data_IF_687556810734
#
_entry.id   IF_687556810734
#
_cell.length_a   1.000
_cell.length_b   1.000
_cell.length_c   1.000
_cell.angle_alpha   90.00
_cell.angle_beta   90.00
_cell.angle_gamma   90.00
#
_symmetry.space_group_name_H-M   'P 1'
#
loop_
_entity.id
_entity.type
_entity.pdbx_description
1 polymer ?
#
# COMPACT_ATOMS: atom_id res chain seq x y z
N UNK A 1 -2.47 -89.65 5.86
CA UNK A 1 -3.19 -88.62 4.72
C UNK A 1 -2.70 -87.55 5.38
N UNK A 2 -1.84 -86.86 4.97
CA UNK A 2 -0.96 -85.50 5.46
C UNK A 2 -1.04 -84.56 4.26
N UNK A 3 -2.01 -83.41 4.78
CA UNK A 3 -2.09 -82.41 3.91
C UNK A 3 -0.88 -81.40 4.08
N UNK A 4 -0.15 -81.17 3.13
CA UNK A 4 0.70 -80.12 3.32
C UNK A 4 0.34 -78.81 2.78
N UNK A 5 0.38 -77.88 3.69
CA UNK A 5 -0.01 -76.92 3.48
C UNK A 5 0.67 -76.02 2.41
N UNK A 6 1.03 -75.71 1.36
CA UNK A 6 1.30 -74.97 0.41
C UNK A 6 1.63 -73.47 0.78
N UNK A 7 2.77 -73.24 1.38
CA UNK A 7 3.33 -71.41 1.86
C UNK A 7 3.94 -71.29 0.12
N UNK A 8 2.81 -70.42 -0.64
CA UNK A 8 3.59 -69.72 -1.81
C UNK A 8 4.35 -68.37 -1.04
N UNK A 9 5.77 -68.62 -0.87
CA UNK A 9 6.43 -67.25 -0.72
C UNK A 9 6.78 -66.84 -2.30
N UNK A 10 5.70 -65.77 -2.49
CA UNK A 10 5.65 -64.90 -3.71
C UNK A 10 7.22 -63.84 -3.26
N UNK A 11 8.05 -64.11 -3.75
CA UNK A 11 9.50 -63.33 -3.95
C UNK A 11 8.99 -61.73 -4.33
N UNK A 12 9.10 -61.20 -3.34
CA UNK A 12 9.16 -59.54 -3.35
C UNK A 12 10.15 -59.24 -4.50
N UNK A 13 9.85 -59.43 -6.11
CA UNK A 13 10.48 -58.21 -7.30
C UNK A 13 10.85 -57.25 -6.35
N UNK A 14 12.22 -56.97 -5.87
CA UNK A 14 12.08 -55.67 -5.68
C UNK A 14 12.17 -54.53 -7.04
N UNK A 15 11.36 -54.49 -7.63
CA UNK A 15 11.07 -53.39 -8.66
C UNK A 15 11.94 -52.24 -8.11
N UNK A 16 13.38 -51.84 -8.87
CA UNK A 16 13.88 -51.09 -8.59
C UNK A 16 12.99 -49.48 -8.97
N UNK A 17 12.55 -49.17 -7.46
CA UNK A 17 12.14 -47.79 -7.51
C UNK A 17 13.34 -46.95 -7.60
N UNK A 18 12.77 -46.30 -9.10
CA UNK A 18 13.54 -45.16 -9.57
C UNK A 18 14.04 -44.41 -8.62
N UNK A 19 15.61 -44.18 -8.23
CA UNK A 19 15.82 -43.14 -7.35
C UNK A 19 14.71 -41.93 -7.53
N UNK A 20 14.18 -41.16 -6.48
CA UNK A 20 14.09 -39.64 -7.01
C UNK A 20 14.89 -39.01 -7.57
N UNK A 21 16.34 -39.06 -7.91
CA UNK A 21 17.12 -38.64 -8.84
C UNK A 21 16.84 -38.86 -10.31
N UNK A 22 16.53 -40.77 -10.64
CA UNK A 22 16.63 -40.91 -11.71
C UNK A 22 15.02 -40.21 -12.36
N UNK A 23 13.47 -40.41 -11.28
CA UNK A 23 12.61 -39.29 -11.78
C UNK A 23 12.72 -37.71 -12.09
N UNK A 24 13.41 -37.33 -11.16
CA UNK A 24 14.03 -36.26 -11.47
C UNK A 24 15.41 -36.01 -12.74
N UNK A 25 15.93 -36.89 -13.45
CA UNK A 25 16.71 -37.14 -14.27
C UNK A 25 15.82 -36.84 -15.44
N UNK A 26 14.35 -37.79 -15.16
CA UNK A 26 13.71 -37.95 -16.35
C UNK A 26 12.44 -36.35 -16.70
N UNK A 27 12.14 -36.03 -15.40
CA UNK A 27 11.26 -34.73 -15.47
C UNK A 27 12.27 -33.28 -15.46
N UNK A 28 13.52 -33.45 -15.18
CA UNK A 28 14.59 -32.49 -15.02
C UNK A 28 14.74 -31.75 -17.05
N UNK A 29 14.02 -30.98 -16.60
CA UNK A 29 14.20 -29.84 -18.08
C UNK A 29 15.71 -30.21 -18.29
N UNK A 30 16.03 -30.34 -19.73
CA UNK A 30 16.68 -30.46 -20.65
C UNK A 30 17.77 -29.23 -20.02
N UNK A 31 19.28 -29.93 -19.74
CA UNK A 31 20.28 -28.51 -19.11
C UNK A 31 20.00 -27.48 -20.05
N UNK A 32 19.44 -26.54 -19.56
CA UNK A 32 19.23 -25.20 -20.42
C UNK A 32 20.51 -24.70 -20.31
N UNK A 33 21.21 -24.21 -21.33
CA UNK A 33 22.44 -23.76 -21.63
C UNK A 33 21.84 -22.06 -21.20
N UNK A 34 21.96 -21.51 -20.42
CA UNK A 34 21.25 -20.17 -20.42
C UNK A 34 22.53 -19.55 -21.42
N UNK A 35 21.67 -18.28 -22.51
CA UNK A 35 22.52 -17.92 -23.44
C UNK A 35 23.23 -16.45 -22.92
N UNK A 36 22.65 -16.34 -21.24
CA UNK A 36 23.59 -15.16 -20.65
C UNK A 36 22.48 -14.06 -21.08
N UNK A 37 21.37 -14.11 -21.74
CA UNK A 37 20.27 -13.07 -21.86
C UNK A 37 19.51 -13.02 -21.22
N UNK A 38 19.20 -12.29 -20.21
CA UNK A 38 18.16 -11.60 -19.37
C UNK A 38 17.02 -11.04 -19.90
N UNK A 39 16.10 -10.91 -20.57
CA UNK A 39 15.41 -10.37 -21.08
C UNK A 39 14.58 -10.36 -19.77
N UNK A 40 14.12 -8.81 -19.54
CA UNK A 40 13.05 -7.97 -18.38
C UNK A 40 12.23 -7.18 -19.48
N UNK A 41 10.55 -7.74 -18.57
CA UNK A 41 9.33 -6.67 -19.11
C UNK A 41 8.87 -6.33 -18.46
N UNK A 42 8.41 -4.92 -18.25
CA UNK A 42 7.07 -5.01 -17.30
C UNK A 42 5.61 -4.79 -17.91
N UNK A 43 4.96 -5.44 -17.21
CA UNK A 43 3.25 -5.68 -17.15
C UNK A 43 2.52 -5.12 -16.35
N UNK A 44 1.65 -4.72 -17.03
CA UNK A 44 0.62 -3.25 -16.25
C UNK A 44 -0.70 -4.82 -16.27
N UNK A 45 -1.14 -5.44 -14.77
CA UNK A 45 -2.36 -6.07 -14.85
C UNK A 45 -3.33 -5.24 -14.43
N UNK A 46 -4.35 -5.25 -14.72
CA UNK A 46 -5.86 -5.24 -14.69
C UNK A 46 -6.43 -5.99 -13.32
N UNK A 47 -7.56 -5.76 -12.31
CA UNK A 47 -7.65 -6.20 -11.48
C UNK A 47 -9.07 -7.24 -12.57
N UNK A 48 -9.12 -8.55 -11.97
CA UNK A 48 -10.08 -9.24 -12.52
C UNK A 48 -11.38 -9.06 -12.17
N UNK A 49 -11.50 -8.73 -10.90
CA UNK A 49 -12.54 -8.44 -10.21
C UNK A 49 -13.57 -6.76 -10.37
N UNK A 50 -14.58 -6.83 -11.00
CA UNK A 50 -14.62 -5.30 -10.96
C UNK A 50 -14.47 -4.09 -9.92
N UNK A 51 -13.99 -2.92 -10.18
CA UNK A 51 -13.68 -2.29 -9.06
C UNK A 51 -14.51 -2.25 -7.69
N UNK A 52 -14.64 -2.60 -6.74
CA UNK A 52 -15.28 -2.30 -5.71
C UNK A 52 -15.75 -0.93 -5.40
N UNK A 53 -17.19 -0.61 -5.58
CA UNK A 53 -17.38 0.25 -4.77
C UNK A 53 -17.32 0.21 -3.39
N UNK A 54 -17.31 -0.52 -2.69
CA UNK A 54 -17.55 -0.66 -1.82
C UNK A 54 -16.02 -1.67 -0.47
N UNK A 55 -15.81 -1.29 0.36
CA UNK A 55 -14.54 -1.97 0.98
C UNK A 55 -14.85 -3.49 1.30
N UNK A 56 -15.53 -3.61 1.38
CA UNK A 56 -16.31 -5.14 2.21
C UNK A 56 -15.85 -6.21 0.92
N UNK A 57 -16.22 -5.22 -0.68
CA UNK A 57 -15.96 -6.23 -1.70
C UNK A 57 -14.76 -6.74 -2.15
N UNK A 58 -14.33 -7.96 -2.27
CA UNK A 58 -13.04 -8.35 -2.99
C UNK A 58 -12.26 -8.16 -4.06
N UNK A 59 -11.10 -7.64 -4.07
CA UNK A 59 -10.39 -7.28 -5.16
C UNK A 59 -9.58 -8.65 -5.44
N UNK A 60 -9.65 -9.03 -7.03
CA UNK A 60 -9.01 -9.95 -7.42
C UNK A 60 -8.09 -9.73 -8.64
N UNK A 61 -6.96 -9.97 -8.03
CA UNK A 61 -5.65 -9.77 -9.27
C UNK A 61 -4.74 -10.43 -9.31
N UNK A 62 -4.64 -11.10 -10.59
CA UNK A 62 -3.45 -12.39 -11.33
C UNK A 62 -1.97 -11.56 -10.75
N UNK A 63 -1.45 -12.36 -9.88
CA UNK A 63 0.09 -11.30 -10.07
C UNK A 63 1.12 -12.43 -10.98
N UNK A 64 0.69 -13.11 -11.99
CA UNK A 64 1.34 -13.73 -12.99
C UNK A 64 0.86 -13.53 -14.35
N UNK A 65 1.40 -13.46 -15.41
CA UNK A 65 1.13 -13.53 -16.81
C UNK A 65 2.07 -14.77 -17.12
N UNK A 66 0.77 -15.15 -18.11
CA UNK A 66 1.16 -15.96 -19.36
C UNK A 66 2.17 -15.90 -20.62
N UNK A 67 2.66 -14.46 -20.32
CA UNK A 67 4.04 -14.47 -21.25
C UNK A 67 4.89 -13.94 -20.87
N UNK A 68 5.16 -14.24 -19.57
CA UNK A 68 6.42 -14.56 -18.71
C UNK A 68 6.50 -16.16 -17.86
N UNK A 69 8.07 -16.24 -18.37
CA UNK A 69 8.26 -17.19 -17.76
C UNK A 69 8.53 -17.68 -16.47
N UNK A 70 8.62 -16.15 -15.79
CA UNK A 70 9.26 -15.70 -13.81
C UNK A 70 8.74 -14.77 -13.82
N UNK A 71 8.01 -14.42 -12.81
CA UNK A 71 7.35 -13.54 -11.98
C UNK A 71 8.50 -12.90 -10.95
N UNK A 72 9.12 -11.13 -11.08
CA UNK A 72 9.57 -11.07 -9.84
C UNK A 72 8.81 -10.73 -8.80
N UNK A 73 8.70 -11.19 -7.63
CA UNK A 73 7.74 -10.99 -6.45
C UNK A 73 8.10 -9.68 -5.66
N UNK A 74 9.93 -9.92 -5.44
CA UNK A 74 10.14 -8.61 -4.92
C UNK A 74 10.38 -7.16 -5.18
N UNK A 75 10.10 -7.13 -6.72
CA UNK A 75 10.00 -6.08 -8.06
C UNK A 75 8.70 -5.62 -8.33
N UNK A 76 7.88 -5.60 -7.20
CA UNK A 76 6.34 -5.77 -8.32
C UNK A 76 5.58 -5.57 -7.06
N UNK A 77 5.01 -4.67 -7.36
CA UNK A 77 4.06 -3.69 -6.99
C UNK A 77 2.91 -3.43 -7.21
N UNK A 78 1.26 -3.54 -6.02
CA UNK A 78 -0.09 -3.00 -6.27
C UNK A 78 0.10 -1.51 -6.42
N UNK A 79 -0.55 -0.97 -7.19
CA UNK A 79 -1.13 0.39 -7.70
C UNK A 79 -2.58 0.61 -7.22
N UNK A 80 -2.92 1.28 -6.58
CA UNK A 80 -4.01 1.73 -5.86
C UNK A 80 -4.57 3.14 -6.30
N UNK A 81 -5.41 3.80 -7.07
CA UNK A 81 -6.31 5.03 -7.56
C UNK A 81 -7.87 5.09 -6.83
N UNK A 82 -7.77 6.14 -5.85
CA UNK A 82 -8.89 6.21 -5.30
C UNK A 82 -9.58 7.43 -5.01
N UNK A 83 -10.50 8.20 -4.63
CA UNK A 83 -10.87 9.38 -4.06
C UNK A 83 -11.52 9.50 -2.80
N UNK A 84 -10.82 10.00 -1.95
CA UNK A 84 -11.33 9.80 -0.60
C UNK A 84 -11.97 10.87 0.11
N UNK A 85 -13.20 10.68 0.95
CA UNK A 85 -14.24 12.20 1.24
C UNK A 85 -13.84 12.86 2.81
N UNK A 86 -13.52 13.58 2.52
CA UNK A 86 -12.65 14.31 3.84
C UNK A 86 -14.26 14.00 4.65
N UNK A 87 -14.43 14.19 5.70
CA UNK A 87 -15.48 14.63 6.30
C UNK A 87 -15.27 15.81 7.70
N UNK A 88 -16.17 17.07 7.62
CA UNK A 88 -16.00 17.80 8.55
C UNK A 88 -17.00 18.13 9.33
N UNK A 89 -17.07 18.36 10.67
CA UNK A 89 -17.97 18.76 11.05
C UNK A 89 -18.23 20.24 11.22
N UNK A 90 -17.11 20.84 10.92
CA UNK A 90 -17.11 22.49 11.09
C UNK A 90 -16.49 23.04 9.93
N UNK A 91 -16.93 23.92 9.47
CA UNK A 91 -16.36 25.00 8.65
C UNK A 91 -14.81 25.91 9.26
N UNK A 92 -13.81 26.36 8.88
CA UNK A 92 -12.98 27.10 9.12
C UNK A 92 -13.08 28.32 9.00
N UNK A 93 -14.32 28.95 9.05
CA UNK A 93 -14.45 30.39 9.18
C UNK A 93 -14.19 31.19 10.00
N UNK A 94 -13.97 30.91 11.08
CA UNK A 94 -13.65 31.37 12.58
C UNK A 94 -11.71 31.74 12.41
N UNK A 95 -11.50 31.25 11.41
CA UNK A 95 -9.66 31.84 10.79
C UNK A 95 -9.72 32.17 10.16
N UNK A 96 -8.09 33.52 10.59
CA UNK A 96 -8.17 34.54 9.61
C UNK A 96 -7.40 33.59 8.47
N UNK A 97 -7.61 34.68 7.22
CA UNK A 97 -7.16 34.01 5.91
C UNK A 97 -5.87 33.75 5.58
N UNK A 98 -5.14 34.26 6.63
CA UNK A 98 -3.28 33.82 6.89
C UNK A 98 -3.46 32.76 7.31
N UNK A 99 -4.08 32.61 8.51
CA UNK A 99 -3.78 31.35 9.37
C UNK A 99 -3.48 29.80 8.45
N UNK A 100 -5.14 30.13 7.35
CA UNK A 100 -5.87 28.76 6.98
C UNK A 100 -4.97 28.78 5.31
N UNK A 101 -3.95 29.42 5.20
CA UNK A 101 -3.24 29.37 4.08
C UNK A 101 -1.99 29.10 4.94
N UNK A 102 -1.59 29.23 5.86
CA UNK A 102 -0.46 28.62 6.29
C UNK A 102 -0.26 27.87 7.19
N UNK A 103 -1.22 26.98 7.53
CA UNK A 103 -1.64 25.56 8.42
C UNK A 103 -2.13 24.88 7.45
N UNK A 104 -0.74 23.69 7.46
CA UNK A 104 -0.92 22.04 6.96
C UNK A 104 -1.16 21.12 8.13
N UNK A 105 -2.27 20.13 7.16
CA UNK A 105 -2.49 18.93 7.40
C UNK A 105 -2.17 17.74 6.76
N UNK A 106 -1.91 17.04 7.42
CA UNK A 106 -1.52 15.21 6.56
C UNK A 106 -2.52 14.90 6.80
N UNK A 107 -2.63 13.76 5.83
CA UNK A 107 -3.75 13.03 5.04
C UNK A 107 -3.41 11.86 4.58
N UNK A 108 -3.27 10.54 5.36
CA UNK A 108 -2.39 9.73 4.42
C UNK A 108 -2.35 7.82 4.78
N UNK A 109 -1.31 7.05 4.89
CA UNK A 109 -1.36 6.27 5.34
C UNK A 109 0.01 5.85 5.98
N UNK A 110 -0.04 5.37 7.43
CA UNK A 110 1.61 5.31 7.99
C UNK A 110 2.47 4.21 6.75
N UNK A 111 1.37 3.18 6.11
CA UNK A 111 2.41 2.55 5.70
C UNK A 111 1.15 2.49 4.25
N UNK A 112 1.47 1.84 3.02
CA UNK A 112 0.75 1.37 2.07
C UNK A 112 -0.02 0.31 2.16
N UNK A 113 0.95 -0.98 3.02
CA UNK A 113 0.28 -2.23 3.07
C UNK A 113 -0.57 -2.45 4.14
N UNK A 114 -0.91 -1.12 5.16
CA UNK A 114 -1.99 -1.49 5.34
C UNK A 114 -3.45 -1.11 5.21
N UNK A 115 -3.56 -0.31 3.99
CA UNK A 115 -4.45 -0.12 2.90
C UNK A 115 -5.20 -1.90 2.53
N UNK A 116 -4.32 -2.69 2.73
CA UNK A 116 -4.94 -4.07 2.78
C UNK A 116 -5.35 -4.78 4.12
N UNK A 117 -7.02 -5.04 4.51
CA UNK A 117 -7.02 -5.59 5.51
C UNK A 117 -7.15 -7.08 5.35
N UNK A 118 -7.50 -7.88 4.67
CA UNK A 118 -7.75 -9.12 4.23
C UNK A 118 -7.21 -9.35 3.29
N UNK A 119 -6.70 -11.02 2.69
CA UNK A 119 -5.99 -11.54 1.58
C UNK A 119 -5.99 -13.15 2.09
N UNK A 120 -5.92 -13.38 0.62
CA UNK A 120 -5.98 -15.02 0.01
C UNK A 120 -5.12 -14.90 -0.98
N UNK A 121 -4.81 -16.04 -1.01
CA UNK A 121 -3.84 -16.56 -2.05
C UNK A 121 -4.40 -17.46 -2.90
N UNK A 122 -4.63 -17.61 -4.40
CA UNK A 122 -5.13 -18.80 -4.85
C UNK A 122 -4.02 -19.14 -6.06
N UNK A 123 -3.91 -20.40 -5.84
CA UNK A 123 -3.47 -20.96 -7.05
C UNK A 123 -4.50 -21.76 -8.33
N UNK A 124 -3.78 -21.77 -9.44
CA UNK A 124 -4.27 -23.01 -10.25
C UNK A 124 -6.25 -22.97 -10.22
N UNK A 125 -6.38 -21.98 -9.45
CA UNK A 125 -7.96 -21.29 -9.46
C UNK A 125 -8.31 -22.30 -7.88
N UNK A 126 -7.55 -22.87 -6.48
CA UNK A 126 -7.63 -23.23 -5.64
C UNK A 126 -7.44 -22.14 -4.51
N UNK A 127 -7.72 -21.96 -3.45
CA UNK A 127 -7.06 -21.09 -2.07
C UNK A 127 -6.15 -21.96 -2.07
N UNK A 128 -4.78 -21.34 -1.30
CA UNK A 128 -3.72 -22.21 -1.06
C UNK A 128 -4.11 -22.06 0.78
N UNK A 129 -3.99 -23.76 1.32
CA UNK A 129 -4.18 -23.59 2.45
C UNK A 129 -3.29 -22.89 3.26
N UNK A 130 -3.63 -22.22 4.33
CA UNK A 130 -2.58 -21.73 5.37
C UNK A 130 -2.61 -20.00 4.62
N UNK A 131 -2.73 -19.34 3.74
CA UNK A 131 -2.66 -18.27 3.09
C UNK A 131 -3.58 -17.17 3.33
N UNK A 132 -4.79 -17.37 3.74
CA UNK A 132 -6.15 -16.48 4.88
C UNK A 132 -5.50 -16.09 5.50
N UNK A 133 -5.25 -14.75 5.48
CA UNK A 133 -5.18 -13.40 6.27
C UNK A 133 -6.34 -12.35 6.62
N UNK A 134 -6.72 -12.53 7.81
CA UNK A 134 -8.20 -12.07 8.37
C UNK A 134 -7.88 -10.82 8.62
N UNK A 135 -6.60 -10.19 9.32
CA UNK A 135 -6.25 -8.78 9.57
C UNK A 135 -4.88 -8.58 9.37
N UNK A 136 -4.59 -7.97 8.40
CA UNK A 136 -3.04 -8.17 7.45
C UNK A 136 -2.44 -6.01 8.52
N UNK A 137 -3.53 -5.96 9.01
CA UNK A 137 -3.19 -4.72 10.00
C UNK A 137 -1.97 -5.03 11.07
N UNK A 138 -2.65 -6.10 11.51
CA UNK A 138 -2.09 -6.41 12.64
C UNK A 138 -0.66 -7.26 12.60
N UNK A 139 -0.59 -8.27 11.19
CA UNK A 139 0.21 -8.90 10.57
C UNK A 139 1.39 -7.76 10.07
N UNK A 140 1.22 -6.40 9.57
CA UNK A 140 1.93 -5.37 9.01
C UNK A 140 2.18 -4.78 10.09
N UNK A 141 1.61 -4.45 11.34
CA UNK A 141 2.21 -3.92 12.76
C UNK A 141 3.45 -4.40 13.24
N UNK A 142 3.30 -6.19 13.16
CA UNK A 142 4.80 -7.09 14.01
C UNK A 142 5.82 -7.08 12.50
N UNK A 143 5.15 -7.08 11.34
CA UNK A 143 6.47 -7.11 10.22
C UNK A 143 7.43 -5.65 10.07
N UNK A 144 6.53 -4.68 10.36
CA UNK A 144 7.26 -3.39 10.36
C UNK A 144 7.96 -3.51 12.02
N UNK A 145 7.56 -3.91 13.25
CA UNK A 145 8.56 -4.41 14.42
C UNK A 145 9.97 -4.72 13.95
N UNK A 146 9.89 -5.74 13.27
CA UNK A 146 11.13 -6.42 12.67
C UNK A 146 12.25 -6.12 11.72
N UNK A 147 11.61 -5.04 10.73
CA UNK A 147 11.86 -4.92 9.92
C UNK A 147 13.11 -3.34 9.89
N UNK A 148 14.11 -3.85 9.49
CA UNK A 148 15.32 -2.33 9.53
C UNK A 148 15.11 -1.18 9.69
N UNK A 149 15.64 -0.33 10.38
CA UNK A 149 15.13 0.88 10.06
C UNK A 149 15.98 1.79 8.74
N UNK A 150 17.04 1.01 8.41
CA UNK A 150 17.44 1.67 6.77
C UNK A 150 16.54 1.11 6.02
N UNK A 151 16.15 0.29 6.02
CA UNK A 151 14.86 -0.49 5.08
C UNK A 151 14.08 0.84 4.91
N UNK A 152 13.57 0.97 6.01
CA UNK A 152 12.33 2.00 5.77
C UNK A 152 12.39 3.09 5.25
N UNK A 153 13.66 3.82 5.61
CA UNK A 153 13.96 5.18 5.43
C UNK A 153 14.41 5.35 3.37
N UNK A 154 15.06 3.74 2.88
CA UNK A 154 15.66 3.98 1.49
C UNK A 154 14.43 3.96 1.02
N UNK A 155 13.32 3.12 0.81
CA UNK A 155 12.10 2.98 -0.19
C UNK A 155 11.15 4.00 0.01
N UNK A 156 11.30 4.71 -0.63
CA UNK A 156 10.65 6.33 -0.88
C UNK A 156 8.81 5.72 -1.23
N UNK A 157 8.21 6.58 -0.25
CA UNK A 157 6.69 6.57 -1.06
C UNK A 157 6.56 5.58 0.00
N UNK A 158 7.18 4.22 0.58
CA UNK A 158 6.32 3.15 1.20
C UNK A 158 6.42 3.72 2.66
N UNK A 159 6.69 4.59 3.15
CA UNK A 159 6.46 4.16 5.14
C UNK A 159 6.17 5.87 5.03
N UNK A 160 5.12 6.23 5.69
CA UNK A 160 4.80 7.94 6.48
C UNK A 160 5.34 7.78 7.87
N UNK A 161 6.83 8.14 7.88
CA UNK A 161 7.09 7.83 9.37
C UNK A 161 6.70 9.19 9.73
N UNK A 162 6.25 9.46 11.37
CA UNK A 162 5.34 10.28 12.06
C UNK A 162 6.33 11.72 12.01
N UNK A 163 8.31 11.99 12.29
CA UNK A 163 9.11 12.57 12.30
C UNK A 163 9.39 13.47 11.07
N UNK A 164 9.06 12.78 9.83
CA UNK A 164 9.27 13.24 8.43
C UNK A 164 8.38 13.83 8.19
N UNK A 165 6.81 13.32 8.40
CA UNK A 165 6.00 13.92 7.99
C UNK A 165 5.42 15.09 8.61
N UNK A 166 5.63 15.06 9.94
CA UNK A 166 5.81 16.53 10.73
C UNK A 166 6.61 17.61 9.99
N UNK A 167 7.40 17.20 9.49
CA UNK A 167 8.72 18.41 8.85
C UNK A 167 8.45 18.13 7.48
N UNK A 168 7.46 18.15 6.77
CA UNK A 168 7.02 18.33 5.68
C UNK A 168 7.68 17.48 4.68
N UNK A 169 8.23 16.75 5.05
CA UNK A 169 9.17 15.17 3.96
C UNK A 169 8.18 15.07 2.97
N UNK A 170 8.72 14.66 1.73
CA UNK A 170 8.45 14.73 0.36
C UNK A 170 8.17 12.78 -0.27
N UNK A 171 8.71 12.37 1.12
CA UNK A 171 8.76 11.32 0.85
C UNK A 171 7.34 10.57 1.86
N UNK A 172 6.16 10.25 1.72
CA UNK A 172 5.27 9.45 2.42
C UNK A 172 3.84 9.23 1.49
N UNK A 173 3.09 8.43 1.77
CA UNK A 173 2.18 8.06 1.12
C UNK A 173 0.79 9.13 2.19
N UNK A 174 0.25 10.21 1.61
CA UNK A 174 -0.41 10.70 1.98
C UNK A 174 -0.45 12.55 1.08
N UNK A 175 -1.37 13.33 1.32
CA UNK A 175 -1.40 14.80 1.05
C UNK A 175 -1.49 15.48 2.17
N UNK A 176 -0.41 16.50 1.77
CA UNK A 176 -0.68 17.83 2.75
C UNK A 176 -1.67 18.80 1.99
N UNK A 177 -2.72 18.77 2.72
CA UNK A 177 -3.62 20.31 2.47
C UNK A 177 -3.76 20.97 3.37
N UNK A 178 -3.70 22.20 2.78
CA UNK A 178 -3.67 23.51 3.46
C UNK A 178 -5.29 23.86 4.43
N UNK A 179 -5.63 23.86 5.58
CA UNK A 179 -6.85 24.94 5.59
C UNK A 179 -7.58 25.33 4.59
N UNK A 180 -6.96 26.13 4.55
CA UNK A 180 -6.87 26.97 2.96
C UNK A 180 -8.15 26.38 1.82
N UNK A 181 -7.18 25.26 1.36
CA UNK A 181 -7.94 24.73 0.27
C UNK A 181 -9.03 23.61 0.85
N UNK A 182 -9.10 23.09 1.99
CA UNK A 182 -10.21 22.93 2.29
C UNK A 182 -11.47 24.12 2.93
N UNK A 183 -11.05 24.78 2.98
CA UNK A 183 -12.27 25.77 3.50
C UNK A 183 -12.85 26.38 2.14
N UNK A 184 -11.79 26.41 1.68
CA UNK A 184 -12.53 26.69 -0.06
C UNK A 184 -13.16 25.59 -0.65
N UNK A 185 -13.15 24.34 -0.26
CA UNK A 185 -13.92 23.41 -0.87
C UNK A 185 -14.91 23.27 0.24
N UNK A 186 -15.45 24.07 1.29
CA UNK A 186 -16.24 23.75 2.02
C UNK A 186 -17.42 24.84 1.76
N UNK A 187 -16.47 25.72 1.11
CA UNK A 187 -16.90 26.97 1.32
C UNK A 187 -18.70 26.81 0.85
N UNK A 188 -18.81 26.24 -0.48
CA UNK A 188 -20.11 25.82 -1.36
C UNK A 188 -21.19 25.45 -0.20
N UNK A 189 -20.79 24.69 0.49
CA UNK A 189 -22.05 23.27 1.01
C UNK A 189 -22.24 24.18 2.90
N UNK A 190 -23.77 23.81 2.64
CA UNK A 190 -24.73 24.11 3.40
C UNK A 190 -25.38 23.55 4.54
N UNK A 191 -24.44 22.08 4.68
CA UNK A 191 -24.93 21.34 5.79
C UNK A 191 -24.00 20.59 5.78
N UNK A 192 -23.86 20.41 7.71
CA UNK A 192 -22.82 19.09 7.69
C UNK A 192 -23.35 17.55 7.27
N UNK A 193 -22.36 16.94 7.80
CA UNK A 193 -20.80 16.81 7.56
C UNK A 193 -20.23 17.27 6.23
N UNK A 194 -19.50 18.00 6.43
CA UNK A 194 -18.87 18.83 5.32
C UNK A 194 -17.86 17.75 4.13
N UNK A 195 -18.46 17.92 2.99
CA UNK A 195 -17.23 16.61 2.56
C UNK A 195 -16.37 17.53 1.14
N UNK A 196 -14.96 17.07 1.67
CA UNK A 196 -13.88 17.52 0.79
C UNK A 196 -13.38 16.24 -0.03
N UNK A 197 -13.49 15.74 -1.31
CA UNK A 197 -12.77 14.85 -2.01
C UNK A 197 -11.56 14.84 -2.46
N UNK A 198 -10.37 13.76 -2.22
CA UNK A 198 -9.40 14.24 -2.35
C UNK A 198 -8.88 12.89 -3.16
N UNK A 199 -8.11 12.95 -4.48
CA UNK A 199 -7.67 11.89 -4.82
C UNK A 199 -6.20 11.00 -4.42
N UNK A 200 -6.15 10.07 -4.05
CA UNK A 200 -4.47 9.58 -3.14
C UNK A 200 -4.70 8.00 -4.58
N UNK A 201 -3.06 8.00 -4.77
CA UNK A 201 -2.05 6.66 -5.53
C UNK A 201 -1.40 6.17 -4.73
N UNK A 202 -1.57 5.22 -4.47
CA UNK A 202 -0.72 3.93 -3.49
C UNK A 202 -0.18 3.23 -3.80
N UNK A 203 1.18 3.06 -3.49
CA UNK A 203 1.62 1.45 -3.88
C UNK A 203 2.10 0.57 -2.76
N UNK A 204 1.77 -0.44 -2.77
CA UNK A 204 2.46 -1.37 -1.95
C UNK A 204 2.41 -2.83 -2.69
N UNK A 205 4.17 -2.55 -2.19
CA UNK A 205 5.37 -3.47 -2.69
C UNK A 205 4.88 -4.78 -2.45
N UNK A 206 5.14 -5.75 -3.16
CA UNK A 206 4.23 -7.69 -2.63
C UNK A 206 5.16 -7.80 -1.51
N UNK A 207 6.28 -7.38 -1.24
CA UNK A 207 7.15 -7.88 -0.68
C UNK A 207 6.81 -7.23 1.18
N UNK A 208 6.32 -6.27 1.08
CA UNK A 208 5.58 -6.03 2.29
C UNK A 208 4.34 -6.34 3.10
N UNK A 209 3.85 -7.10 1.84
CA UNK A 209 2.90 -7.99 2.51
C UNK A 209 3.78 -9.55 3.30
N UNK A 210 3.57 -10.03 4.22
CA UNK A 210 4.53 -11.01 4.66
C UNK A 210 4.42 -12.70 4.37
N UNK A 211 3.29 -12.89 3.62
CA UNK A 211 3.35 -13.85 2.71
C UNK A 211 4.35 -13.97 1.54
N UNK A 212 4.55 -12.76 1.18
CA UNK A 212 5.37 -12.65 -0.23
C UNK A 212 6.86 -12.12 0.62
N UNK A 213 7.26 -12.06 2.02
CA UNK A 213 8.09 -11.17 2.28
C UNK A 213 9.51 -12.20 1.94
N UNK A 214 9.55 -13.21 1.94
CA UNK A 214 11.00 -14.60 1.50
C UNK A 214 10.57 -14.68 0.23
N UNK A 215 9.90 -14.35 -0.92
CA UNK A 215 9.71 -14.43 -2.19
C UNK A 215 10.21 -13.50 -2.96
N UNK A 216 11.58 -13.98 -3.80
CA UNK A 216 12.49 -12.94 -4.76
C UNK A 216 11.52 -13.26 -6.02
N UNK A 217 11.72 -14.56 -6.95
CA UNK A 217 10.62 -15.15 -7.63
C UNK A 217 10.00 -15.87 -7.96
N UNK A 218 8.96 -16.06 -8.94
CA UNK A 218 7.88 -17.19 -8.88
C UNK A 218 7.52 -17.54 -10.28
N UNK A 219 8.36 -18.88 -10.57
CA UNK A 219 8.46 -19.71 -12.09
C UNK A 219 6.96 -19.82 -12.34
N UNK A 220 6.19 -18.72 -13.18
CA UNK A 220 4.70 -19.48 -13.48
C UNK A 220 4.76 -20.39 -14.97
N UNK A 221 6.19 -20.56 -15.26
CA UNK A 221 5.86 -22.19 -16.13
C UNK A 221 5.81 -23.36 -15.59
N UNK A 222 6.35 -23.12 -14.12
CA UNK A 222 6.49 -24.34 -13.32
C UNK A 222 4.92 -24.58 -12.18
N UNK A 223 4.52 -23.16 -11.94
CA UNK A 223 4.01 -23.26 -10.93
C UNK A 223 2.34 -22.73 -11.43
N UNK A 224 2.41 -22.23 -12.71
CA UNK A 224 1.20 -21.48 -13.23
C UNK A 224 0.56 -20.64 -11.94
N UNK A 225 -0.33 -20.13 -12.52
CA UNK A 225 -1.16 -19.54 -11.93
C UNK A 225 -1.28 -18.84 -10.34
N UNK A 226 -1.00 -17.61 -9.99
CA UNK A 226 -1.26 -16.85 -8.74
C UNK A 226 -1.59 -16.09 -8.45
N UNK A 227 -2.96 -15.58 -7.78
CA UNK A 227 -3.69 -14.69 -8.02
C UNK A 227 -4.15 -14.34 -6.09
N UNK A 228 -3.83 -12.93 -6.19
CA UNK A 228 -4.06 -12.38 -4.66
C UNK A 228 -5.60 -11.77 -4.73
N UNK A 229 -6.59 -12.52 -3.77
CA UNK A 229 -7.65 -11.97 -3.23
C UNK A 229 -7.64 -11.16 -2.29
N UNK A 230 -8.17 -9.98 -1.92
CA UNK A 230 -7.92 -8.79 -1.00
C UNK A 230 -9.26 -7.73 -1.05
N UNK A 231 -9.02 -7.64 0.75
CA UNK A 231 -10.32 -6.67 0.81
C UNK A 231 -9.53 -5.23 1.03
N UNK A 232 -10.00 -3.93 1.30
CA UNK A 232 -9.49 -2.48 1.26
C UNK A 232 -10.13 -2.41 2.99
N UNK A 233 -8.91 -1.82 3.44
CA UNK A 233 -9.07 -0.97 5.18
C UNK A 233 -9.25 0.19 4.63
N UNK A 234 -10.62 0.62 4.96
CA UNK A 234 -10.51 2.47 4.88
C UNK A 234 -10.00 3.05 6.45
N UNK A 235 -10.03 2.06 7.35
CA UNK A 235 -9.53 3.09 8.99
C UNK A 235 -8.05 2.46 8.88
N UNK A 236 -7.18 2.61 8.05
CA UNK A 236 -6.43 2.81 7.67
C UNK A 236 -5.69 4.01 7.67
N UNK A 237 -6.54 5.14 7.23
CA UNK A 237 -6.10 6.03 7.44
C UNK A 237 -5.80 6.95 8.61
N UNK A 238 -4.52 8.12 8.69
CA UNK A 238 -3.90 9.06 9.58
C UNK A 238 -4.29 10.28 8.98
N UNK A 239 -4.13 11.18 10.23
CA UNK A 239 -4.26 12.47 9.73
C UNK A 239 -3.48 13.01 11.16
N UNK A 240 -2.44 14.51 10.57
CA UNK A 240 -1.38 15.13 11.38
C UNK A 240 -1.23 16.23 11.13
N UNK A 241 -1.24 17.59 12.37
CA UNK A 241 -1.23 18.82 11.59
C UNK A 241 0.87 18.57 11.35
N UNK A 242 1.27 19.79 10.73
CA UNK A 242 2.22 19.82 10.16
C UNK A 242 3.03 21.22 11.27
N UNK A 243 4.44 20.70 11.66
CA UNK A 243 4.87 21.28 12.45
C UNK A 243 4.10 22.96 12.13
N UNK A 244 3.82 23.87 13.11
CA UNK A 244 3.82 25.61 12.74
C UNK A 244 4.61 26.41 11.94
N UNK A 245 6.05 26.13 12.69
CA UNK A 245 7.41 26.74 12.39
C UNK A 245 7.51 26.04 10.61
N UNK A 246 7.46 24.83 10.08
CA UNK A 246 7.37 24.56 9.06
C UNK A 246 6.32 25.01 7.98
N UNK A 247 5.45 24.67 8.55
CA UNK A 247 3.99 25.01 7.94
C UNK A 247 4.28 26.66 7.34
N UNK A 248 4.86 27.48 8.03
CA UNK A 248 4.87 28.30 8.16
C UNK A 248 5.84 28.99 6.95
N UNK A 249 7.22 28.32 7.09
CA UNK A 249 8.01 28.59 6.39
C UNK A 249 7.99 28.28 5.12
N UNK A 250 7.37 26.88 4.62
CA UNK A 250 6.22 26.46 3.10
C UNK A 250 5.41 27.62 3.07
N UNK A 251 4.45 28.35 3.89
CA UNK A 251 3.61 29.40 2.95
C UNK A 251 4.98 30.39 2.57
N UNK A 252 5.48 30.86 3.33
CA UNK A 252 6.42 32.15 2.95
C UNK A 252 7.26 31.60 1.48
N UNK A 253 7.77 30.37 1.55
CA UNK A 253 7.93 29.98 -0.08
C UNK A 253 7.24 29.76 -1.23
N UNK A 254 5.83 29.31 -1.22
CA UNK A 254 4.76 29.07 -1.89
C UNK A 254 4.39 30.61 -2.36
N UNK A 255 4.36 31.79 -0.96
CA UNK A 255 3.66 33.02 -1.54
C UNK A 255 4.80 34.27 -1.40
N UNK A 256 5.88 33.79 -1.94
CA UNK A 256 6.87 34.10 -1.87
C UNK A 256 7.22 35.96 -2.46
N UNK A 257 6.54 36.08 -3.45
CA UNK A 257 6.35 37.28 -4.42
C UNK A 257 5.18 37.77 -3.92
N UNK A 258 4.32 37.46 -3.89
CA UNK A 258 2.89 38.33 -2.95
C UNK A 258 3.76 38.31 -1.32
N UNK A 259 4.31 37.84 -0.78
CA UNK A 259 4.53 38.65 0.46
C UNK A 259 5.76 39.86 0.34
N UNK A 260 6.90 39.70 -0.92
CA UNK A 260 7.71 40.68 -0.98
C UNK A 260 6.97 42.02 -1.40
N UNK A 261 5.66 41.56 -2.11
CA UNK A 261 4.84 43.14 -1.84
C UNK A 261 4.13 43.41 -0.89
N UNK A 262 4.34 42.77 0.48
CA UNK A 262 3.84 43.43 1.75
C UNK A 262 4.90 44.18 2.88
N UNK A 263 3.78 45.25 3.18
CA UNK A 263 4.94 45.77 4.03
C UNK A 263 5.03 45.53 5.37
N UNK A 264 6.88 45.41 6.12
CA UNK A 264 7.06 45.11 7.30
C UNK A 264 6.30 44.91 8.25
N UNK A 265 5.25 45.89 8.24
CA UNK A 265 4.54 45.09 9.66
C UNK A 265 3.75 44.78 9.71
N UNK A 266 2.65 44.17 8.45
CA UNK A 266 1.95 43.12 8.32
C UNK A 266 2.80 41.84 8.29
N UNK A 267 4.01 41.54 7.96
CA UNK A 267 4.95 40.66 8.24
C UNK A 267 4.90 40.10 9.62
N UNK A 268 5.11 40.79 10.24
CA UNK A 268 5.38 41.11 11.74
C UNK A 268 3.89 40.30 12.49
N UNK A 269 2.46 40.82 12.04
CA UNK A 269 1.63 40.29 12.17
C UNK A 269 1.48 38.62 12.23
N UNK A 270 1.74 38.57 11.00
CA UNK A 270 2.09 37.04 10.30
C UNK A 270 2.85 36.40 11.10
N UNK A 271 3.64 36.73 11.70
CA UNK A 271 5.10 35.72 12.61
C UNK A 271 4.17 35.39 13.55
N UNK A 272 3.72 36.68 14.80
CA UNK A 272 3.20 37.06 15.69
C UNK A 272 2.05 35.92 15.54
N UNK A 273 1.14 35.41 14.83
CA UNK A 273 0.13 34.86 15.09
C UNK A 273 0.26 33.40 14.81
N UNK A 274 1.02 32.90 13.49
CA UNK A 274 1.50 31.40 13.84
C UNK A 274 2.35 31.17 15.21
N UNK A 275 3.41 32.25 15.95
CA UNK A 275 3.89 31.62 17.71
C UNK A 275 2.70 31.49 18.40
N UNK A 276 1.46 31.83 18.38
CA UNK A 276 0.75 32.11 19.47
C UNK A 276 -0.34 30.76 19.30
N UNK A 277 -0.40 30.07 18.03
CA UNK A 277 -1.82 29.20 18.30
C UNK A 277 -1.42 27.96 18.14
N UNK A 278 -0.19 26.92 18.11
CA UNK A 278 -0.61 25.74 18.41
C UNK A 278 -1.16 24.76 19.07
N UNK A 279 -1.93 25.81 20.39
CA UNK A 279 -2.89 25.13 20.86
C UNK A 279 -4.21 24.28 20.27
N UNK A 280 -4.57 25.31 19.39
CA UNK A 280 -6.15 24.76 19.39
C UNK A 280 -6.70 24.22 18.04
N UNK A 281 -5.86 23.46 16.93
CA UNK A 281 -6.29 22.85 16.12
C UNK A 281 -6.48 20.99 16.77
N UNK A 282 -5.69 20.61 17.53
CA UNK A 282 -6.32 19.33 18.62
C UNK A 282 -7.48 19.07 18.69
N UNK A 283 -8.73 19.84 18.90
CA UNK A 283 -10.15 20.00 18.84
C UNK A 283 -11.13 19.34 18.05
N UNK A 284 -10.89 19.59 17.00
CA UNK A 284 -11.56 19.78 15.52
C UNK A 284 -11.55 18.44 14.70
N UNK A 285 -11.06 17.84 14.49
CA UNK A 285 -11.50 16.59 13.78
C UNK A 285 -11.65 14.80 14.10
N UNK A 286 -12.47 14.50 13.93
CA UNK A 286 -12.84 12.77 14.80
C UNK A 286 -13.34 11.75 13.75
N UNK A 287 -13.41 12.28 11.70
CA UNK A 287 -14.04 10.88 11.12
C UNK A 287 -13.56 11.10 9.75
N UNK A 288 -12.90 9.91 8.84
CA UNK A 288 -12.97 9.68 7.56
C UNK A 288 -13.95 9.08 6.89
N UNK A 289 -13.88 9.13 5.54
CA UNK A 289 -14.74 8.23 5.28
C UNK A 289 -14.78 8.08 3.73
N UNK A 290 -14.32 6.78 2.58
CA UNK A 290 -13.59 6.53 2.01
C UNK A 290 -14.58 6.10 0.75
N UNK A 291 -14.08 6.69 -1.08
CA UNK A 291 -14.34 5.78 -1.74
C UNK A 291 -13.11 5.13 -2.72
N UNK A 292 -13.27 3.91 -3.40
CA UNK A 292 -12.01 3.53 -4.43
C UNK A 292 -12.64 3.51 -6.11
N UNK A 293 -11.70 3.88 -6.67
CA UNK A 293 -12.03 4.38 -8.46
C UNK A 293 -10.37 3.94 -8.99
N UNK A 294 -10.56 3.02 -9.21
CA UNK A 294 -8.78 2.32 -10.05
C UNK A 294 -8.01 1.59 -9.62
N UNK A 295 -7.43 0.28 -9.77
CA UNK A 295 -6.59 -0.43 -9.12
C UNK A 295 -6.07 -1.04 -10.97
N UNK A 296 -4.08 -0.91 -10.42
CA UNK A 296 -3.50 -0.87 -11.21
C UNK A 296 -2.35 -1.84 -10.61
N UNK A 297 -1.65 -3.14 -11.39
CA UNK A 297 -0.49 -3.83 -10.56
C UNK A 297 0.90 -3.99 -11.44
N UNK A 298 1.55 -3.14 -11.08
CA UNK A 298 2.68 -3.44 -12.04
C UNK A 298 3.35 -5.10 -11.72
N UNK A 299 4.12 -5.76 -12.72
CA UNK A 299 4.81 -6.56 -12.62
C UNK A 299 6.22 -6.30 -13.52
N UNK A 300 7.32 -6.80 -12.82
CA UNK A 300 8.47 -6.46 -13.70
C UNK A 300 9.16 -7.60 -13.70
#
# INVERSE_FOLDING_TARGET
MNRQLMKTHVPKTQTNLETIENLLKIFAIQPFQNDGQHHFSIKEIKPESQIPSLFDKEVIISLTDTDHDVTQIQNSFITLEFTMNLLFDNKFDQFSESYRAGTFIFVGLKSSAQLIREYVLNHRGRTIDGSLQNDSTTEYFIYNTIKPKSEKNNNRFVHSLYENVRKDDISHYGKYLSIKDISDALAPQTAAPYVMPVNFSVSIPLDDLLIFSAFSEYPNALFGDLKIKFKINPNAFVFCQIDPVISMARYYTINKDELLSLGQDKLKDIDLFFCNLVPILLQYSKTLNNFIQHIKLFLS
#
